data_IF_540244288023
#
_entry.id   IF_540244288023
#
_cell.length_a   1.000
_cell.length_b   1.000
_cell.length_c   1.000
_cell.angle_alpha   90.00
_cell.angle_beta   90.00
_cell.angle_gamma   90.00
#
_symmetry.space_group_name_H-M   'P 1'
#
loop_
_entity.id
_entity.type
_entity.pdbx_description
1 polymer ?
#
# COMPACT_ATOMS: atom_id res chain seq x y z
N UNK A 1 -95.31 16.14 30.07
CA UNK A 1 -95.71 17.39 30.57
C UNK A 1 -97.11 18.34 30.46
N UNK A 2 -98.14 18.85 30.83
CA UNK A 2 -98.93 19.62 30.45
C UNK A 2 -98.70 20.85 30.10
N UNK A 3 -99.05 21.18 29.46
CA UNK A 3 -98.71 22.70 28.27
C UNK A 3 -100.15 23.45 28.71
N UNK A 4 -101.45 22.89 28.77
CA UNK A 4 -102.50 23.52 29.14
C UNK A 4 -103.47 22.80 29.46
N UNK A 5 -104.59 23.48 30.00
CA UNK A 5 -105.81 22.17 30.93
C UNK A 5 -105.12 22.31 32.34
N UNK A 6 -106.08 21.93 32.84
CA UNK A 6 -105.68 21.35 34.40
C UNK A 6 -105.93 19.70 34.63
N UNK A 7 -104.86 19.14 34.12
CA UNK A 7 -105.04 17.69 34.20
C UNK A 7 -103.78 17.36 35.07
N UNK A 8 -104.28 16.04 35.78
CA UNK A 8 -103.26 15.38 36.24
C UNK A 8 -102.94 14.09 35.13
N UNK A 9 -102.25 13.47 34.78
CA UNK A 9 -101.57 12.59 34.58
C UNK A 9 -101.24 12.00 35.14
N UNK A 10 -101.54 10.41 35.47
CA UNK A 10 -100.99 9.71 35.99
C UNK A 10 -100.82 7.78 34.98
N UNK A 11 -99.84 7.08 34.78
CA UNK A 11 -100.32 5.82 34.30
C UNK A 11 -100.13 6.22 32.68
N UNK A 12 -99.78 7.04 32.51
CA UNK A 12 -100.12 8.16 31.15
C UNK A 12 -101.32 8.25 30.55
N UNK A 13 -102.42 8.32 31.42
CA UNK A 13 -103.57 8.76 31.32
C UNK A 13 -103.97 9.73 32.06
N UNK A 14 -104.75 10.48 31.44
CA UNK A 14 -105.34 11.67 31.92
C UNK A 14 -106.97 11.84 32.08
N UNK A 15 -107.99 11.90 32.41
CA UNK A 15 -109.48 12.10 32.43
C UNK A 15 -109.74 13.95 31.63
N UNK A 16 -110.28 13.86 30.63
CA UNK A 16 -110.61 15.01 29.64
C UNK A 16 -111.76 15.84 30.97
N UNK A 17 -111.10 17.08 30.73
CA UNK A 17 -111.88 18.19 31.56
C UNK A 17 -112.78 18.89 30.21
N UNK A 18 -114.06 19.53 30.20
CA UNK A 18 -114.77 20.14 29.45
C UNK A 18 -113.88 21.48 29.34
N UNK A 19 -112.66 21.53 28.92
CA UNK A 19 -111.81 22.53 28.40
C UNK A 19 -110.46 21.95 27.93
N UNK A 20 -110.34 22.29 26.68
CA UNK A 20 -108.55 22.30 25.99
C UNK A 20 -107.51 21.79 26.86
N UNK A 21 -107.14 20.51 26.49
CA UNK A 21 -106.24 20.70 26.96
C UNK A 21 -105.10 20.58 26.03
N UNK A 22 -103.77 20.49 26.23
CA UNK A 22 -102.23 20.54 25.48
C UNK A 22 -100.87 19.32 26.34
N UNK A 23 -100.62 18.60 26.12
CA UNK A 23 -99.56 18.12 26.24
C UNK A 23 -98.54 17.65 25.33
N UNK A 24 -97.35 17.91 26.12
CA UNK A 24 -96.00 17.69 24.85
C UNK A 24 -95.20 16.42 25.69
N UNK A 25 -94.99 15.60 25.18
CA UNK A 25 -94.17 14.67 25.17
C UNK A 25 -92.88 14.95 25.28
N UNK A 26 -92.36 15.15 26.33
CA UNK A 26 -90.47 15.65 26.43
C UNK A 26 -89.84 13.66 26.51
N UNK A 27 -88.96 13.70 25.65
CA UNK A 27 -88.24 12.68 25.94
C UNK A 27 -86.90 13.17 26.10
N UNK A 28 -86.49 12.42 26.73
CA UNK A 28 -84.70 12.65 27.19
C UNK A 28 -83.64 11.81 26.59
N UNK A 29 -83.22 12.45 26.08
CA UNK A 29 -82.44 11.44 24.92
C UNK A 29 -81.50 10.30 26.36
N UNK A 30 -81.47 9.47 25.86
CA UNK A 30 -80.63 8.48 26.66
C UNK A 30 -78.80 8.73 26.75
N UNK A 31 -78.38 8.88 27.61
CA UNK A 31 -77.20 9.02 28.18
C UNK A 31 -76.19 8.38 27.25
N UNK A 32 -75.17 8.09 26.26
CA UNK A 32 -74.89 7.54 25.89
C UNK A 32 -74.01 6.23 26.50
N UNK A 33 -74.03 5.12 25.95
CA UNK A 33 -73.51 3.70 26.97
C UNK A 33 -72.01 4.18 27.53
N UNK A 34 -71.84 4.50 28.94
CA UNK A 34 -70.41 4.86 29.14
C UNK A 34 -69.77 3.55 28.68
N UNK A 35 -68.82 3.66 28.01
CA UNK A 35 -67.87 2.99 27.28
C UNK A 35 -67.53 1.65 28.30
N UNK A 36 -67.38 0.58 28.82
CA UNK A 36 -67.11 -0.24 29.30
C UNK A 36 -65.33 -0.55 29.17
N UNK A 37 -64.67 -0.87 29.71
CA UNK A 37 -62.96 -1.55 29.80
C UNK A 37 -63.28 -2.81 29.34
N UNK A 38 -62.02 -2.98 28.29
CA UNK A 38 -61.99 -4.25 27.69
C UNK A 38 -61.48 -5.16 28.28
N UNK A 39 -61.78 -6.33 28.17
CA UNK A 39 -60.90 -7.42 28.57
C UNK A 39 -59.40 -7.58 28.39
N UNK A 40 -58.67 -7.67 29.15
CA UNK A 40 -57.02 -7.76 28.46
C UNK A 40 -56.79 -8.57 27.23
N UNK A 41 -57.00 -8.68 26.61
CA UNK A 41 -56.18 -9.34 25.25
C UNK A 41 -55.19 -10.34 25.55
N UNK A 42 -55.28 -11.54 24.87
CA UNK A 42 -54.46 -12.70 25.03
C UNK A 42 -53.83 -12.62 23.21
N UNK A 43 -52.95 -11.83 22.60
CA UNK A 43 -52.38 -11.49 21.34
C UNK A 43 -51.40 -12.75 20.90
N UNK A 44 -51.45 -13.04 19.78
CA UNK A 44 -50.26 -13.73 18.74
C UNK A 44 -50.43 -13.02 17.23
N UNK A 45 -48.88 -13.15 17.07
CA UNK A 45 -48.73 -12.85 15.76
C UNK A 45 -48.39 -13.87 14.95
N UNK A 46 -49.04 -14.34 13.37
CA UNK A 46 -48.87 -15.12 12.79
C UNK A 46 -48.15 -14.62 11.22
N UNK A 47 -47.84 -15.67 11.09
CA UNK A 47 -47.08 -15.28 9.37
C UNK A 47 -45.02 -14.88 9.05
N UNK A 48 -44.56 -15.38 8.54
CA UNK A 48 -43.46 -15.32 8.41
C UNK A 48 -43.51 -14.04 7.12
N UNK A 49 -42.26 -12.97 7.52
CA UNK A 49 -42.14 -11.91 6.21
C UNK A 49 -40.58 -12.02 5.88
N UNK A 50 -40.24 -11.87 4.62
CA UNK A 50 -38.80 -11.65 4.35
C UNK A 50 -39.10 -10.42 3.56
N UNK A 51 -38.49 -9.35 3.64
CA UNK A 51 -37.97 -8.05 2.51
C UNK A 51 -38.32 -8.07 1.02
N UNK A 52 -39.29 -7.21 0.68
CA UNK A 52 -38.83 -7.34 -0.51
C UNK A 52 -39.80 -5.58 -1.20
N UNK A 53 -39.10 -4.65 -0.74
CA UNK A 53 -39.16 -3.44 -1.28
C UNK A 53 -40.48 -3.16 -0.37
N UNK A 54 -41.67 -3.55 -0.08
CA UNK A 54 -43.30 -3.02 0.04
C UNK A 54 -43.65 -3.13 1.85
N UNK A 55 -44.49 -2.65 2.29
CA UNK A 55 -44.89 -2.38 3.56
C UNK A 55 -45.87 -4.18 3.91
N UNK A 56 -45.13 -4.48 5.23
CA UNK A 56 -45.58 -6.16 5.45
C UNK A 56 -46.87 -5.59 6.51
N UNK A 57 -47.72 -5.72 7.19
CA UNK A 57 -48.06 -6.39 7.86
C UNK A 57 -48.74 -7.24 8.28
N UNK A 58 -48.35 -7.40 9.69
CA UNK A 58 -48.54 -8.30 10.66
C UNK A 58 -50.03 -8.88 10.96
N UNK A 59 -50.47 -10.40 10.94
CA UNK A 59 -51.48 -10.55 11.24
C UNK A 59 -50.98 -10.92 12.53
N UNK A 60 -52.42 -10.00 13.28
CA UNK A 60 -52.19 -10.53 15.06
C UNK A 60 -54.08 -10.59 15.04
N UNK A 61 -53.71 -11.66 16.30
CA UNK A 61 -55.00 -12.36 16.55
C UNK A 61 -55.12 -12.19 17.79
N UNK A 62 -56.48 -12.24 18.40
CA UNK A 62 -57.00 -12.08 19.95
C UNK A 62 -57.18 -11.07 20.51
N UNK A 63 -57.45 -9.68 18.94
CA UNK A 63 -57.90 -8.56 19.72
C UNK A 63 -59.07 -7.76 18.90
N UNK A 64 -59.66 -6.62 19.43
CA UNK A 64 -60.94 -6.88 18.79
C UNK A 64 -60.89 -5.28 18.58
N UNK A 65 -60.70 -4.90 17.41
CA UNK A 65 -61.22 -2.81 16.89
C UNK A 65 -62.09 -2.64 17.17
N UNK A 66 -62.86 -3.36 17.21
CA UNK A 66 -64.14 -2.10 18.63
C UNK A 66 -63.66 -1.49 19.71
N UNK A 67 -62.91 -2.06 20.50
CA UNK A 67 -62.71 -2.02 21.61
C UNK A 67 -61.06 -1.35 22.13
N UNK A 68 -60.82 -1.62 21.32
CA UNK A 68 -59.17 -1.61 21.04
C UNK A 68 -58.22 -1.36 20.00
N UNK A 69 -57.20 -0.27 20.26
CA UNK A 69 -56.15 -0.07 19.19
C UNK A 69 -55.08 -0.82 18.95
N UNK A 70 -54.62 -1.17 17.44
CA UNK A 70 -53.54 -0.99 17.22
C UNK A 70 -52.22 -0.67 16.80
N UNK A 71 -50.38 -0.89 16.77
CA UNK A 71 -49.83 -0.13 16.89
C UNK A 71 -48.64 -1.11 16.39
N UNK A 72 -47.66 -0.60 15.08
CA UNK A 72 -46.24 -1.68 15.66
C UNK A 72 -46.60 -3.04 14.86
N UNK A 73 -47.71 -2.90 14.39
CA UNK A 73 -48.13 -4.27 12.96
C UNK A 73 -47.39 -3.88 12.19
N UNK A 74 -47.07 -2.58 10.92
CA UNK A 74 -46.62 -2.61 9.94
C UNK A 74 -44.97 -2.50 9.77
N UNK A 75 -44.53 -2.87 8.92
CA UNK A 75 -43.26 -2.12 8.83
C UNK A 75 -42.49 -2.36 7.07
N UNK A 76 -41.64 -1.70 6.87
CA UNK A 76 -40.74 -2.57 5.41
C UNK A 76 -39.51 -2.62 5.38
N UNK A 77 -38.62 -2.24 6.41
CA UNK A 77 -37.14 -2.78 6.53
C UNK A 77 -36.87 -4.19 7.42
N UNK A 78 -35.95 -4.87 7.15
CA UNK A 78 -35.90 -6.39 7.43
C UNK A 78 -35.56 -5.92 8.98
N UNK A 79 -35.83 -6.52 9.85
CA UNK A 79 -35.88 -6.34 11.48
C UNK A 79 -36.78 -6.82 12.17
N UNK A 80 -36.56 -6.53 13.51
CA UNK A 80 -37.57 -6.78 14.82
C UNK A 80 -38.30 -6.00 14.83
N UNK A 81 -39.69 -6.12 15.53
CA UNK A 81 -41.02 -4.84 15.56
C UNK A 81 -41.90 -5.75 16.64
N UNK A 82 -42.62 -5.04 17.28
CA UNK A 82 -43.11 -5.13 18.39
C UNK A 82 -45.02 -4.54 17.89
N UNK A 83 -45.91 -5.22 18.18
CA UNK A 83 -46.99 -5.20 18.18
C UNK A 83 -47.37 -4.44 19.53
N UNK A 84 -47.97 -3.38 19.24
CA UNK A 84 -48.53 -2.70 20.40
C UNK A 84 -50.47 -2.69 20.45
N UNK A 85 -51.03 -3.20 21.21
CA UNK A 85 -52.58 -3.07 21.65
C UNK A 85 -52.92 -2.72 22.86
N UNK A 86 -53.89 -1.57 23.00
CA UNK A 86 -54.14 -0.69 23.79
C UNK A 86 -55.62 -0.82 24.09
N UNK A 87 -56.35 -0.46 25.16
CA UNK A 87 -58.15 -0.14 25.34
C UNK A 87 -58.25 0.96 25.20
N UNK A 88 -59.01 1.43 24.25
CA UNK A 88 -59.46 2.67 23.90
C UNK A 88 -59.83 3.51 24.83
N UNK A 89 -61.05 2.76 26.06
CA UNK A 89 -60.49 3.49 27.36
C UNK A 89 -59.27 4.29 27.99
N UNK A 90 -57.88 3.26 27.78
CA UNK A 90 -57.01 3.33 28.70
C UNK A 90 -56.66 2.34 29.19
N UNK A 91 -57.75 1.55 29.85
CA UNK A 91 -57.76 0.73 30.97
C UNK A 91 -58.33 -0.51 30.71
N UNK A 92 -57.81 -1.50 31.25
CA UNK A 92 -58.33 -2.91 31.00
C UNK A 92 -59.50 -3.63 32.08
N UNK A 93 -60.15 -4.36 31.72
CA UNK A 93 -61.18 -4.60 32.56
C UNK A 93 -60.77 -5.47 34.12
N UNK A 94 -59.46 -5.69 33.73
CA UNK A 94 -58.68 -6.11 35.61
C UNK A 94 -58.23 -4.50 35.95
N UNK A 95 -58.41 -3.10 36.02
CA UNK A 95 -57.89 -2.33 36.22
C UNK A 95 -56.56 -1.60 35.34
N UNK A 96 -55.76 -2.89 35.24
CA UNK A 96 -54.59 -2.45 34.72
C UNK A 96 -54.19 -1.11 33.25
N UNK A 97 -53.15 -0.49 33.16
CA UNK A 97 -53.32 0.12 32.24
C UNK A 97 -51.93 -0.18 31.15
N UNK A 98 -52.06 0.06 30.11
CA UNK A 98 -50.67 -0.68 29.47
C UNK A 98 -50.96 -1.00 27.72
N UNK A 99 -49.98 -1.51 27.10
CA UNK A 99 -50.08 -1.80 25.96
C UNK A 99 -49.81 -3.15 26.44
N UNK A 100 -50.70 -4.15 25.82
CA UNK A 100 -50.29 -5.69 25.49
C UNK A 100 -49.18 -5.80 24.24
N UNK A 101 -48.28 -6.77 24.14
CA UNK A 101 -47.06 -6.31 23.27
C UNK A 101 -47.05 -8.19 22.46
N UNK A 102 -46.78 -8.37 21.42
CA UNK A 102 -46.52 -9.16 20.90
C UNK A 102 -45.20 -9.20 20.04
N UNK A 103 -44.08 -9.56 19.85
CA UNK A 103 -42.95 -9.82 18.86
C UNK A 103 -43.51 -9.97 17.15
N UNK A 104 -43.03 -9.90 16.53
CA UNK A 104 -42.17 -9.90 14.69
C UNK A 104 -41.75 -9.82 14.18
N UNK A 105 -41.14 -10.02 13.32
CA UNK A 105 -39.99 -9.61 12.27
C UNK A 105 -40.06 -9.71 10.54
N UNK A 106 -39.29 -8.97 9.84
CA UNK A 106 -39.30 -9.40 8.81
C UNK A 106 -37.59 -9.40 8.61
N UNK A 107 -37.47 -10.59 7.72
CA UNK A 107 -35.96 -11.68 7.94
C UNK A 107 -35.55 -10.81 6.12
N UNK A 108 -34.08 -10.99 6.50
CA UNK A 108 -33.70 -10.15 5.56
C UNK A 108 -34.12 -11.14 3.68
N UNK A 109 -33.68 -10.55 2.85
CA UNK A 109 -34.07 -10.67 1.72
C UNK A 109 -32.69 -11.69 1.22
N UNK A 110 -32.73 -12.66 0.02
CA UNK A 110 -31.55 -13.11 -0.74
C UNK A 110 -31.48 -12.02 -1.85
N UNK A 111 -30.06 -11.77 -2.37
CA UNK A 111 -29.74 -11.15 -3.79
C UNK A 111 -29.52 -12.16 -4.77
N UNK A 112 -29.67 -11.87 -6.15
CA UNK A 112 -29.32 -11.86 -7.05
C UNK A 112 -27.81 -11.97 -7.47
N UNK A 113 -26.47 -13.03 -8.19
CA UNK A 113 -25.63 -12.68 -8.09
C UNK A 113 -25.29 -11.30 -9.07
N UNK A 114 -24.26 -10.62 -8.86
CA UNK A 114 -23.86 -9.00 -10.45
C UNK A 114 -23.43 -10.12 -11.63
N UNK A 115 -24.34 -8.92 -12.20
CA UNK A 115 -23.78 -9.54 -13.86
C UNK A 115 -22.83 -8.64 -14.44
N UNK A 116 -22.16 -8.83 -16.04
CA UNK A 116 -22.09 -7.81 -16.85
C UNK A 116 -20.41 -7.46 -16.22
N UNK A 117 -19.70 -8.04 -15.38
CA UNK A 117 -18.17 -8.14 -14.95
C UNK A 117 -17.16 -8.20 -15.78
N UNK A 118 -16.61 -7.49 -15.88
CA UNK A 118 -15.45 -7.31 -17.02
C UNK A 118 -13.83 -7.15 -16.35
N UNK A 119 -13.02 -8.32 -16.22
CA UNK A 119 -11.90 -7.99 -15.91
C UNK A 119 -11.36 -7.37 -17.40
N UNK A 120 -10.25 -6.81 -17.17
CA UNK A 120 -9.20 -6.23 -17.72
C UNK A 120 -7.51 -6.44 -17.28
N UNK A 121 -7.19 -7.09 -17.74
CA UNK A 121 -5.62 -7.14 -17.69
C UNK A 121 -4.71 -5.91 -17.30
N UNK A 122 -3.49 -6.31 -16.71
CA UNK A 122 -2.93 -5.33 -16.70
C UNK A 122 -2.04 -4.98 -18.16
N UNK A 123 -1.52 -3.45 -17.98
CA UNK A 123 -0.78 -3.66 -19.55
C UNK A 123 0.36 -4.01 -19.56
N UNK A 124 1.37 -4.53 -18.73
CA UNK A 124 2.23 -5.36 -18.92
C UNK A 124 2.41 -6.47 -17.81
N UNK A 125 3.14 -7.74 -18.21
CA UNK A 125 3.52 -8.73 -17.48
C UNK A 125 3.92 -8.20 -16.34
N UNK A 126 3.01 -8.46 -14.75
CA UNK A 126 3.22 -8.12 -13.81
C UNK A 126 2.91 -6.60 -13.14
N UNK A 127 2.18 -6.54 -13.89
CA UNK A 127 1.97 -4.82 -13.42
C UNK A 127 0.99 -4.99 -12.74
N UNK A 128 -0.04 -3.44 -12.01
CA UNK A 128 -0.92 -3.29 -11.12
C UNK A 128 -1.77 -2.49 -11.37
N UNK A 129 -1.76 -2.18 -12.63
CA UNK A 129 -3.22 -1.12 -13.42
C UNK A 129 -3.99 -1.77 -14.10
N UNK A 130 -4.34 -3.40 -13.80
CA UNK A 130 -5.63 -4.26 -14.39
C UNK A 130 -6.65 -3.93 -13.26
N UNK A 131 -7.96 -4.28 -14.24
CA UNK A 131 -9.05 -3.21 -13.29
C UNK A 131 -10.35 -4.59 -13.65
N UNK A 132 -11.39 -4.23 -12.66
CA UNK A 132 -12.71 -4.77 -13.30
C UNK A 132 -13.65 -3.86 -13.19
N UNK A 133 -14.53 -3.88 -14.01
CA UNK A 133 -15.54 -2.86 -14.69
C UNK A 133 -17.09 -3.51 -14.60
N UNK A 134 -17.94 -2.83 -13.65
CA UNK A 134 -19.36 -3.48 -14.10
C UNK A 134 -19.69 -3.32 -13.01
N UNK A 135 -18.75 -3.02 -12.02
CA UNK A 135 -19.15 -2.97 -10.71
C UNK A 135 -20.31 -1.40 -9.75
N UNK A 136 -20.68 -2.10 -8.78
CA UNK A 136 -21.74 -0.40 -8.10
C UNK A 136 -20.96 -0.01 -6.69
N UNK A 137 -21.34 1.01 -6.01
CA UNK A 137 -21.00 0.77 -4.76
C UNK A 137 -21.88 0.45 -3.61
N UNK A 138 -22.49 -0.66 -4.69
CA UNK A 138 -23.04 -1.75 -3.20
C UNK A 138 -22.74 -3.12 -3.01
N UNK A 139 -21.98 -3.14 -4.68
CA UNK A 139 -20.76 -4.61 -4.73
C UNK A 139 -19.55 -4.22 -3.33
N UNK A 140 -19.13 -5.56 -3.25
CA UNK A 140 -17.61 -5.78 -2.39
C UNK A 140 -16.90 -6.44 -3.29
N UNK A 141 -15.81 -7.13 -3.18
CA UNK A 141 -14.74 -7.91 -4.00
C UNK A 141 -13.74 -8.34 -3.07
N UNK A 142 -12.82 -9.39 -3.40
CA UNK A 142 -11.81 -9.72 -2.83
C UNK A 142 -10.58 -10.81 -3.94
N UNK A 143 -9.58 -10.92 -3.58
CA UNK A 143 -9.47 -11.94 -4.43
C UNK A 143 -9.58 -13.55 -4.05
N UNK A 144 -9.06 -14.56 -4.92
CA UNK A 144 -9.92 -15.66 -4.28
C UNK A 144 -9.21 -16.29 -3.29
N UNK A 145 -7.33 -15.74 -3.11
CA UNK A 145 -7.18 -16.10 -1.79
C UNK A 145 -7.47 -15.77 -1.13
N UNK A 146 -7.65 -14.83 -0.68
CA UNK A 146 -8.39 -13.77 0.89
C UNK A 146 -9.86 -14.21 0.84
N UNK A 147 -9.96 -14.49 2.33
CA UNK A 147 -11.29 -13.97 3.11
C UNK A 147 -11.74 -12.70 3.24
N UNK A 148 -11.35 -11.89 2.97
CA UNK A 148 -11.77 -10.54 3.89
C UNK A 148 -12.14 -9.89 2.14
N UNK A 149 -13.11 -9.46 2.22
CA UNK A 149 -14.04 -8.13 0.91
C UNK A 149 -13.39 -6.90 1.36
N UNK A 150 -13.52 -6.70 0.07
CA UNK A 150 -12.92 -4.87 0.45
C UNK A 150 -14.35 -4.01 -0.54
N UNK A 151 -14.64 -3.26 -0.02
CA UNK A 151 -16.52 -2.37 -0.61
C UNK A 151 -15.57 -1.86 -2.12
N UNK A 152 -16.87 -2.58 -3.23
CA UNK A 152 -16.63 -1.39 -4.39
C UNK A 152 -16.84 0.31 -4.32
N UNK A 153 -16.12 1.29 -4.79
CA UNK A 153 -15.91 2.55 -4.79
C UNK A 153 -16.40 2.98 -6.63
N UNK A 154 -17.78 3.33 -6.62
CA UNK A 154 -17.40 3.54 -8.10
C UNK A 154 -18.06 2.30 -9.37
N UNK A 155 -17.65 2.73 -10.80
CA UNK A 155 -18.00 1.21 -11.49
C UNK A 155 -17.21 0.63 -11.98
N UNK A 156 -15.87 1.06 -11.66
CA UNK A 156 -14.90 0.07 -11.90
C UNK A 156 -13.67 -0.10 -10.04
N UNK A 157 -13.44 -1.20 -10.40
CA UNK A 157 -11.58 -1.82 -9.38
C UNK A 157 -10.73 -1.20 -10.05
N UNK A 158 -10.03 -0.43 -9.81
CA UNK A 158 -8.64 -0.03 -10.16
C UNK A 158 -7.62 -0.56 -9.71
N UNK A 159 -6.20 -0.99 -10.62
CA UNK A 159 -4.82 -1.08 -9.61
C UNK A 159 -5.49 -2.56 -9.13
N UNK A 160 -5.28 -3.65 -10.26
CA UNK A 160 -5.55 -5.06 -9.45
C UNK A 160 -4.01 -5.20 -10.61
N UNK A 161 -3.58 -6.38 -9.90
CA UNK A 161 -3.08 -7.42 -10.68
C UNK A 161 -3.48 -8.70 -11.04
N UNK A 162 -2.46 -9.57 -12.33
CA UNK A 162 -3.48 -10.36 -12.41
C UNK A 162 -4.00 -11.40 -11.48
N UNK A 163 -5.35 -11.66 -11.69
CA UNK A 163 -5.31 -13.41 -10.43
C UNK A 163 -7.18 -13.02 -10.94
N UNK A 164 -7.64 -13.97 -10.03
CA UNK A 164 -8.88 -14.48 -9.98
C UNK A 164 -9.45 -13.61 -8.58
N UNK A 165 -10.91 -12.95 -9.04
CA UNK A 165 -11.24 -12.35 -8.03
C UNK A 165 -12.45 -12.88 -7.90
N UNK A 166 -13.50 -12.85 -6.68
CA UNK A 166 -14.49 -12.78 -6.53
C UNK A 166 -15.63 -11.00 -6.41
N UNK A 167 -16.60 -11.15 -6.51
CA UNK A 167 -17.38 -10.02 -6.78
C UNK A 167 -18.84 -10.46 -6.20
N UNK A 168 -19.39 -9.78 -5.24
CA UNK A 168 -20.68 -9.80 -4.79
C UNK A 168 -21.31 -8.80 -4.28
N UNK A 169 -22.94 -8.64 -4.49
CA UNK A 169 -23.19 -7.71 -3.19
C UNK A 169 -22.99 -7.28 -2.07
N UNK A 170 -22.63 -6.53 -1.73
CA UNK A 170 -22.57 -6.38 0.19
C UNK A 170 -24.23 -6.89 0.66
N UNK A 171 -23.72 -7.09 2.09
CA UNK A 171 -25.16 -7.24 2.93
C UNK A 171 -25.38 -6.12 3.54
N UNK A 172 -26.52 -5.42 3.61
CA UNK A 172 -27.13 -4.36 3.73
C UNK A 172 -27.98 -5.17 5.12
N UNK A 173 -28.72 -3.56 5.00
CA UNK A 173 -29.65 -3.64 6.41
C UNK A 173 -31.19 -4.92 5.82
N UNK A 174 -31.40 -5.27 4.53
CA UNK A 174 -32.49 -5.66 4.33
C UNK A 174 -32.40 -6.61 3.30
N UNK A 175 -30.94 -6.87 2.81
CA UNK A 175 -30.63 -8.14 2.22
C UNK A 175 -29.04 -8.85 2.98
N UNK A 176 -29.21 -9.95 2.98
CA UNK A 176 -27.77 -11.11 2.81
C UNK A 176 -26.86 -10.76 1.36
N UNK A 177 -25.46 -11.07 2.30
CA UNK A 177 -24.97 -11.37 1.01
C UNK A 177 -25.32 -11.72 -0.20
N UNK A 178 -25.06 -11.28 -1.39
CA UNK A 178 -24.89 -11.67 -2.83
C UNK A 178 -24.04 -12.98 -2.64
N UNK A 179 -24.10 -13.78 -4.10
CA UNK A 179 -23.18 -15.04 -4.26
C UNK A 179 -22.50 -14.22 -4.74
N UNK A 180 -20.94 -15.50 -4.95
CA UNK A 180 -19.80 -14.58 -5.36
C UNK A 180 -19.76 -14.73 -7.02
N UNK A 181 -19.83 -13.85 -7.70
CA UNK A 181 -19.20 -14.01 -8.78
C UNK A 181 -17.61 -14.12 -9.35
N UNK A 182 -17.12 -14.83 -9.76
CA UNK A 182 -15.49 -15.47 -10.06
C UNK A 182 -15.55 -14.32 -11.66
N UNK A 183 -14.37 -13.58 -11.21
CA UNK A 183 -13.76 -12.54 -12.36
C UNK A 183 -12.21 -13.34 -13.01
N UNK A 184 -11.73 -13.12 -13.62
CA UNK A 184 -10.49 -13.10 -13.92
C UNK A 184 -9.62 -11.80 -14.87
N UNK A 185 -8.49 -11.21 -13.93
CA UNK A 185 -8.06 -10.29 -14.57
C UNK A 185 -6.84 -11.15 -15.04
N UNK A 186 -6.69 -10.93 -16.44
CA UNK A 186 -5.48 -11.93 -17.32
C UNK A 186 -4.13 -11.16 -16.92
N UNK A 187 -3.30 -12.02 -17.01
CA UNK A 187 -1.73 -11.48 -17.44
C UNK A 187 -1.73 -10.29 -18.30
N UNK A 188 -0.87 -9.30 -18.04
CA UNK A 188 -0.76 -8.10 -19.15
C UNK A 188 0.30 -8.60 -20.23
N UNK A 189 0.32 -8.12 -21.51
CA UNK A 189 1.23 -7.92 -22.04
C UNK A 189 2.72 -8.17 -21.70
N UNK A 190 3.56 -9.65 -22.11
CA UNK A 190 4.90 -9.62 -22.23
C UNK A 190 5.83 -8.68 -21.93
N UNK A 191 6.94 -8.46 -21.06
CA UNK A 191 7.66 -7.32 -21.38
C UNK A 191 8.91 -7.54 -22.60
N UNK A 192 8.85 -6.90 -23.03
CA UNK A 192 9.43 -6.84 -24.15
C UNK A 192 11.52 -7.28 -24.13
N UNK A 193 11.65 -7.74 -24.98
CA UNK A 193 13.17 -8.02 -24.70
C UNK A 193 14.21 -7.10 -25.10
N UNK A 194 15.05 -6.70 -24.17
CA UNK A 194 15.77 -5.40 -24.45
C UNK A 194 17.32 -6.23 -24.50
N UNK A 195 18.52 -5.59 -25.65
CA UNK A 195 19.58 -5.72 -25.51
C UNK A 195 20.76 -4.88 -25.48
N UNK A 196 21.38 -5.29 -24.56
CA UNK A 196 22.42 -4.71 -23.84
C UNK A 196 23.66 -4.78 -24.27
N UNK A 197 23.81 -4.00 -25.21
CA UNK A 197 25.30 -3.99 -26.05
C UNK A 197 26.77 -3.74 -25.03
N UNK A 198 28.10 -3.73 -25.34
CA UNK A 198 29.25 -3.27 -24.81
C UNK A 198 30.26 -2.68 -25.55
N UNK A 199 30.63 -1.36 -25.63
CA UNK A 199 31.11 -0.51 -26.39
C UNK A 199 32.64 -0.15 -25.77
N UNK A 200 34.05 -0.76 -25.87
CA UNK A 200 35.05 -0.56 -25.91
C UNK A 200 35.40 1.22 -25.67
N UNK A 201 34.91 1.82 -26.28
CA UNK A 201 35.58 3.25 -26.80
C UNK A 201 36.47 3.52 -27.04
N UNK A 202 37.83 2.53 -27.67
CA UNK A 202 39.35 2.71 -27.85
C UNK A 202 39.78 1.79 -26.95
N UNK A 203 39.71 1.19 -26.26
CA UNK A 203 39.87 -0.40 -25.42
C UNK A 203 39.86 -1.54 -26.44
N UNK A 204 40.90 -2.29 -26.15
CA UNK A 204 40.36 -4.01 -26.93
C UNK A 204 39.57 -4.50 -25.88
N UNK A 205 39.57 -5.63 -27.18
CA UNK A 205 38.57 -7.22 -26.81
C UNK A 205 37.37 -6.80 -27.00
N UNK A 206 36.65 -7.75 -26.01
CA UNK A 206 34.98 -8.22 -26.72
C UNK A 206 34.31 -8.00 -24.98
N UNK A 207 32.79 -7.64 -25.09
CA UNK A 207 32.18 -7.79 -24.31
C UNK A 207 30.75 -8.85 -25.10
N UNK A 208 30.17 -9.67 -24.42
CA UNK A 208 29.28 -10.11 -25.07
C UNK A 208 27.76 -9.31 -24.98
N UNK A 209 26.93 -9.50 -25.94
CA UNK A 209 25.29 -8.55 -25.95
C UNK A 209 24.94 -9.35 -24.54
N UNK A 210 24.29 -8.55 -23.96
CA UNK A 210 23.07 -9.71 -23.00
C UNK A 210 21.61 -9.29 -22.75
N UNK A 211 21.16 -10.05 -23.49
CA UNK A 211 19.37 -10.12 -23.20
C UNK A 211 18.93 -10.22 -21.92
N UNK A 212 17.68 -8.92 -21.66
CA UNK A 212 16.58 -8.60 -20.43
C UNK A 212 15.65 -8.56 -20.68
N UNK A 213 14.79 -8.81 -20.06
CA UNK A 213 13.55 -7.84 -20.24
C UNK A 213 13.64 -6.21 -19.64
N UNK A 214 12.37 -5.67 -20.60
CA UNK A 214 12.43 -4.37 -19.82
C UNK A 214 12.15 -4.06 -18.87
N UNK A 215 12.35 -3.13 -17.74
CA UNK A 215 12.25 -2.73 -16.27
C UNK A 215 13.20 -3.36 -15.01
N UNK A 216 13.93 -4.60 -15.73
CA UNK A 216 14.76 -5.19 -15.37
C UNK A 216 15.97 -3.79 -14.84
N UNK A 217 16.30 -4.59 -13.50
CA UNK A 217 17.27 -3.43 -12.44
C UNK A 217 18.72 -4.77 -13.13
N UNK A 218 19.43 -4.04 -14.10
CA UNK A 218 20.91 -4.65 -14.84
C UNK A 218 21.97 -4.24 -13.95
N UNK A 219 22.81 -5.25 -12.88
CA UNK A 219 23.75 -4.36 -12.50
C UNK A 219 24.73 -4.43 -13.39
N UNK A 220 25.87 -3.04 -13.32
CA UNK A 220 26.50 -2.95 -14.43
C UNK A 220 28.17 -3.83 -14.37
N UNK A 221 28.83 -4.94 -14.93
CA UNK A 221 29.70 -5.54 -14.66
C UNK A 221 31.07 -5.27 -14.71
N UNK A 222 32.13 -5.57 -13.80
CA UNK A 222 33.89 -5.30 -14.06
C UNK A 222 33.75 -5.13 -16.14
N UNK A 223 34.93 -4.04 -16.26
CA UNK A 223 35.20 -3.99 -17.61
C UNK A 223 35.92 -4.96 -18.03
N UNK A 224 35.54 -6.39 -18.89
CA UNK A 224 35.90 -6.99 -19.59
C UNK A 224 37.18 -6.31 -21.01
N UNK A 225 36.85 -5.04 -21.27
CA UNK A 225 37.83 -4.24 -22.24
C UNK A 225 39.40 -4.34 -22.00
N UNK A 226 40.44 -4.47 -22.32
CA UNK A 226 42.02 -3.76 -21.98
C UNK A 226 41.61 -2.36 -22.38
N UNK A 227 42.38 -1.82 -21.90
CA UNK A 227 42.63 -0.10 -21.65
C UNK A 227 43.62 0.17 -22.54
N UNK A 228 43.17 1.19 -23.55
CA UNK A 228 44.15 1.62 -24.73
C UNK A 228 45.46 2.57 -23.11
N UNK A 229 46.38 2.22 -24.42
CA UNK A 229 47.63 2.66 -23.71
C UNK A 229 47.71 3.42 -22.89
N UNK A 230 48.06 3.68 -21.30
CA UNK A 230 48.36 5.02 -20.50
C UNK A 230 46.73 5.00 -20.03
N UNK A 231 46.48 4.06 -20.02
CA UNK A 231 44.70 4.57 -19.70
C UNK A 231 44.64 3.59 -18.54
N UNK A 232 43.32 3.47 -17.92
CA UNK A 232 42.63 2.43 -16.82
C UNK A 232 40.99 2.78 -16.59
N UNK A 233 40.90 2.00 -16.71
CA UNK A 233 39.30 2.01 -16.47
C UNK A 233 38.73 3.11 -15.57
N UNK A 234 37.77 3.65 -16.19
CA UNK A 234 37.23 5.00 -14.87
C UNK A 234 35.76 4.52 -14.63
N UNK A 235 35.03 4.07 -15.20
CA UNK A 235 33.52 3.93 -15.32
C UNK A 235 32.55 3.81 -16.44
N UNK A 236 31.21 3.14 -16.05
CA UNK A 236 30.46 2.95 -17.68
C UNK A 236 29.90 4.62 -18.01
N UNK A 237 29.44 4.72 -19.23
CA UNK A 237 28.18 5.53 -19.44
C UNK A 237 27.37 4.89 -20.05
N UNK A 238 26.15 5.38 -20.26
CA UNK A 238 25.05 5.10 -20.50
C UNK A 238 24.38 6.45 -20.60
N UNK A 239 23.92 6.55 -22.31
CA UNK A 239 23.05 7.77 -22.27
C UNK A 239 23.69 9.01 -21.78
N UNK A 240 25.09 9.51 -21.60
CA UNK A 240 26.09 10.76 -21.26
C UNK A 240 26.06 10.80 -20.04
N UNK A 241 25.73 9.73 -18.87
CA UNK A 241 25.66 9.40 -17.86
C UNK A 241 26.75 8.73 -17.21
N UNK A 242 27.50 9.00 -15.92
CA UNK A 242 28.47 7.84 -15.20
C UNK A 242 27.98 7.17 -14.64
N UNK A 243 28.36 5.78 -14.88
CA UNK A 243 28.07 4.68 -13.52
C UNK A 243 29.47 4.01 -13.29
N UNK A 244 28.97 3.45 -11.94
CA UNK A 244 30.47 2.62 -11.22
C UNK A 244 30.17 0.80 -11.88
N UNK A 245 30.91 0.17 -11.65
CA UNK A 245 30.70 -0.95 -11.46
C UNK A 245 30.12 -1.12 -10.25
N UNK A 246 29.27 -2.38 -10.26
CA UNK A 246 28.13 -2.38 -9.52
C UNK A 246 26.56 -1.57 -9.33
N UNK A 247 26.47 -0.28 -10.03
CA UNK A 247 25.69 0.79 -9.72
C UNK A 247 24.62 -0.61 -10.90
N UNK A 248 23.66 -0.03 -10.35
CA UNK A 248 21.98 -0.54 -10.98
C UNK A 248 21.59 0.37 -11.87
N UNK A 249 21.27 0.24 -13.22
CA UNK A 249 20.86 0.55 -14.01
C UNK A 249 18.88 -0.22 -14.75
N UNK A 250 17.88 0.61 -14.35
CA UNK A 250 17.02 0.01 -15.30
C UNK A 250 16.89 0.43 -16.76
N UNK A 251 16.51 -1.21 -17.30
CA UNK A 251 16.75 -1.35 -18.79
C UNK A 251 14.91 -1.18 -19.19
N UNK A 252 15.15 0.07 -20.22
CA UNK A 252 13.69 0.45 -20.54
C UNK A 252 13.56 0.14 -22.34
N UNK A 253 14.93 -0.45 -22.86
CA UNK A 253 15.01 -0.14 -24.24
C UNK A 253 16.49 -0.90 -24.62
N UNK A 254 16.47 -0.91 -26.08
CA UNK A 254 18.18 -1.71 -26.23
C UNK A 254 19.40 -0.35 -26.11
N UNK A 255 20.42 -0.64 -25.23
CA UNK A 255 21.42 0.62 -24.91
C UNK A 255 23.04 0.10 -25.10
N UNK A 256 23.40 1.10 -25.10
CA UNK A 256 24.54 1.00 -25.83
C UNK A 256 25.36 1.27 -24.11
N UNK A 257 26.40 0.39 -23.18
CA UNK A 257 27.00 0.62 -22.13
C UNK A 257 28.60 0.87 -23.01
N UNK A 258 29.10 1.84 -22.60
CA UNK A 258 30.07 2.35 -22.98
C UNK A 258 31.42 2.31 -21.97
N UNK A 259 32.66 2.13 -21.89
CA UNK A 259 33.79 2.35 -21.29
C UNK A 259 34.49 3.63 -20.97
N UNK A 260 34.17 4.12 -19.86
CA UNK A 260 35.35 5.00 -20.06
C UNK A 260 36.39 4.81 -19.75
N UNK A 261 37.68 5.70 -19.67
CA UNK A 261 39.37 6.10 -19.56
C UNK A 261 39.79 7.02 -18.49
N UNK A 262 40.07 6.54 -18.04
CA UNK A 262 41.55 7.86 -17.54
C UNK A 262 42.86 7.78 -17.44
N UNK A 263 43.23 8.73 -17.08
CA UNK A 263 45.13 8.30 -17.74
C UNK A 263 45.85 7.56 -16.19
N UNK A 264 46.08 6.65 -16.86
CA UNK A 264 47.15 5.51 -15.77
C UNK A 264 48.12 6.47 -14.84
N UNK A 265 47.98 6.85 -13.86
CA UNK A 265 48.77 7.56 -12.89
C UNK A 265 49.89 6.36 -12.42
N UNK A 266 50.89 6.21 -13.90
CA UNK A 266 52.29 5.91 -13.56
C UNK A 266 53.06 6.41 -12.41
N UNK A 267 52.85 5.84 -10.89
CA UNK A 267 54.00 6.38 -10.19
C UNK A 267 55.64 5.96 -10.22
N UNK A 268 56.39 6.42 -10.76
CA UNK A 268 58.16 5.62 -10.80
C UNK A 268 58.09 5.02 -9.70
N UNK A 269 59.06 3.89 -10.02
CA UNK A 269 59.27 3.17 -8.86
C UNK A 269 60.56 3.86 -8.74
N UNK A 270 60.91 4.24 -6.88
CA UNK A 270 62.02 4.99 -6.40
C UNK A 270 62.40 3.76 -5.40
N UNK A 271 63.67 3.64 -5.76
CA UNK A 271 65.15 2.80 -5.20
C UNK A 271 65.78 3.89 -4.05
N UNK A 272 66.33 3.76 -2.87
CA UNK A 272 67.00 4.10 -1.95
C UNK A 272 68.50 3.74 -2.10
N UNK A 273 69.33 5.04 -1.91
CA UNK A 273 70.26 5.12 -1.49
C UNK A 273 71.28 5.15 0.15
N UNK A 274 71.38 3.54 0.10
CA UNK A 274 72.01 3.88 1.39
C UNK A 274 73.90 4.07 1.64
N UNK A 275 74.21 5.24 2.20
CA UNK A 275 75.69 5.53 2.59
C UNK A 275 75.97 5.29 3.71
N UNK A 276 76.91 4.03 3.84
CA UNK A 276 77.74 3.48 5.06
C UNK A 276 79.08 4.55 5.27
N UNK A 277 79.87 4.39 6.21
CA UNK A 277 81.61 4.91 6.47
C UNK A 277 82.19 3.81 6.99
N UNK A 278 83.72 4.76 7.15
CA UNK A 278 85.07 3.51 7.72
C UNK A 278 84.81 3.65 9.20
N UNK A 279 84.13 4.45 9.45
CA UNK A 279 84.44 5.56 10.92
C UNK A 279 85.07 6.92 11.34
N UNK A 280 85.47 7.06 9.95
CA UNK A 280 86.70 8.17 10.05
C UNK A 280 85.89 9.58 9.50
N UNK A 281 84.62 9.34 9.52
CA UNK A 281 83.79 10.48 8.98
C UNK A 281 82.39 9.88 8.27
N UNK A 282 81.52 10.73 7.78
CA UNK A 282 80.12 10.66 7.49
C UNK A 282 80.32 11.16 6.17
N UNK A 283 78.85 9.88 5.50
CA UNK A 283 78.49 10.17 4.04
C UNK A 283 77.21 10.65 3.99
N UNK A 284 76.71 11.13 2.94
CA UNK A 284 74.73 11.31 2.90
C UNK A 284 74.91 11.04 0.79
N UNK A 285 73.85 11.45 0.62
CA UNK A 285 73.32 11.12 -0.69
C UNK A 285 71.89 11.91 -0.67
N UNK A 286 71.78 13.02 -1.98
CA UNK A 286 70.75 14.11 -2.18
C UNK A 286 70.46 13.52 -3.48
N UNK A 287 69.01 13.09 -3.71
CA UNK A 287 68.58 12.79 -3.16
C UNK A 287 68.65 11.46 -2.50
N UNK A 288 68.14 10.56 -1.38
CA UNK A 288 68.54 9.53 -0.94
C UNK A 288 67.40 8.86 -1.35
N UNK A 289 66.17 8.70 -1.86
CA UNK A 289 65.45 8.14 -2.40
C UNK A 289 65.25 8.70 -3.89
N UNK A 290 65.47 8.01 -4.97
CA UNK A 290 64.65 8.50 -6.18
C UNK A 290 64.39 7.56 -7.64
N UNK A 291 63.84 8.05 -8.27
CA UNK A 291 63.38 7.16 -9.52
C UNK A 291 64.53 6.86 -9.94
N UNK A 292 64.35 5.85 -11.27
CA UNK A 292 65.85 5.57 -11.95
C UNK A 292 66.33 6.54 -13.03
N UNK A 293 67.46 6.99 -13.60
CA UNK A 293 67.79 8.35 -14.25
C UNK A 293 68.07 9.38 -13.34
N UNK A 294 67.31 9.64 -11.75
CA UNK A 294 67.69 10.92 -11.45
C UNK A 294 69.36 10.53 -11.24
N UNK A 295 69.71 11.77 -11.03
CA UNK A 295 71.26 12.45 -10.21
C UNK A 295 70.99 12.29 -9.14
N UNK A 296 71.98 11.43 -8.13
CA UNK A 296 72.33 11.30 -6.97
C UNK A 296 73.83 12.39 -6.54
N UNK A 297 73.51 12.83 -5.65
CA UNK A 297 74.93 13.65 -5.39
C UNK A 297 75.22 12.93 -3.80
N UNK A 298 76.54 12.43 -4.02
CA UNK A 298 77.03 12.26 -2.48
C UNK A 298 78.07 13.29 -2.36
N UNK A 299 78.17 13.24 -0.81
CA UNK A 299 78.79 13.92 0.35
C UNK A 299 79.56 13.34 1.16
N UNK A 300 80.64 13.20 1.15
CA UNK A 300 81.46 13.05 2.11
C UNK A 300 82.24 14.29 3.14
N UNK A 301 82.14 13.80 4.67
CA UNK A 301 82.30 14.94 5.53
C UNK A 301 83.36 14.10 6.57
N UNK A 302 84.85 14.21 6.21
CA UNK A 302 86.19 13.48 7.33
C UNK A 302 85.99 14.23 8.88
N UNK A 303 86.10 13.43 9.37
CA UNK A 303 86.58 13.66 10.81
C UNK A 303 88.16 14.50 11.19
N UNK A 304 87.94 14.72 12.17
CA UNK A 304 89.29 15.81 11.91
C UNK A 304 90.38 15.02 12.61
N UNK A 305 91.79 15.36 11.49
CA UNK A 305 92.98 14.56 11.00
C UNK A 305 92.57 13.65 9.80
N UNK A 306 91.56 13.64 9.13
CA UNK A 306 91.08 12.87 8.09
C UNK A 306 90.78 13.67 6.84
N UNK A 307 91.13 13.26 5.64
CA UNK A 307 90.46 13.20 4.70
C UNK A 307 89.75 12.28 3.41
N UNK A 308 88.38 12.87 2.91
CA UNK A 308 88.18 11.75 1.88
C UNK A 308 89.00 11.39 0.75
N UNK A 309 89.17 9.78 1.12
CA UNK A 309 90.13 8.92 -0.68
C UNK A 309 89.22 8.83 -0.96
N UNK A 310 87.70 7.85 -1.39
CA UNK A 310 87.35 7.81 -2.33
C UNK A 310 85.79 6.83 -2.00
N UNK A 311 84.70 7.03 -3.10
CA UNK A 311 83.83 6.17 -2.47
C UNK A 311 83.81 4.98 -3.25
N UNK A 312 83.50 3.56 -2.14
CA UNK A 312 83.47 2.00 -2.95
C UNK A 312 82.18 1.86 -3.05
N UNK A 313 81.51 1.44 -4.24
CA UNK A 313 80.20 0.96 -4.02
C UNK A 313 80.25 -0.51 -4.01
N UNK A 314 79.09 -0.83 -2.80
CA UNK A 314 78.74 -1.91 -2.09
C UNK A 314 78.10 -2.92 -3.24
N UNK A 315 77.02 -2.18 -3.48
CA UNK A 315 75.77 -2.74 -4.20
C UNK A 315 74.95 -1.67 -5.36
N UNK A 316 74.74 -2.40 -6.37
CA UNK A 316 74.07 -1.15 -7.26
C UNK A 316 74.43 -1.55 -8.53
N UNK A 317 76.16 -1.44 -8.71
CA UNK A 317 76.45 -1.60 -10.00
C UNK A 317 76.60 0.37 -10.36
N UNK A 318 76.79 0.68 -9.42
CA UNK A 318 76.93 2.43 -10.38
C UNK A 318 78.21 2.73 -10.32
N UNK A 319 78.57 3.69 -11.48
CA UNK A 319 79.76 4.10 -11.37
C UNK A 319 79.65 5.73 -10.90
N UNK A 320 80.42 6.10 -9.85
CA UNK A 320 80.55 7.31 -9.63
C UNK A 320 81.38 8.44 -10.26
N UNK A 321 81.49 9.54 -10.44
CA UNK A 321 82.30 10.62 -10.98
C UNK A 321 81.58 11.64 -10.44
N UNK A 322 82.75 12.53 -9.85
CA UNK A 322 82.60 13.64 -9.55
C UNK A 322 81.78 13.85 -8.28
N UNK A 323 81.26 13.01 -7.56
CA UNK A 323 81.08 12.42 -6.31
C UNK A 323 79.66 12.50 -6.86
N UNK A 324 78.91 11.52 -8.05
CA UNK A 324 77.83 11.69 -8.80
C UNK A 324 77.66 10.48 -9.25
N UNK A 325 76.44 9.95 -9.31
CA UNK A 325 75.95 8.70 -10.24
C UNK A 325 74.15 8.77 -10.41
N UNK A 326 74.33 8.45 -11.84
CA UNK A 326 73.16 7.96 -11.83
C UNK A 326 71.45 6.79 -11.49
N UNK A 327 70.72 6.98 -10.45
CA UNK A 327 70.06 6.03 -9.82
C UNK A 327 69.53 4.71 -11.10
N UNK A 328 70.10 3.83 -10.49
CA UNK A 328 69.56 2.43 -11.23
C UNK A 328 68.50 2.09 -11.03
N UNK A 329 67.78 0.84 -11.87
CA UNK A 329 66.84 0.13 -11.61
C UNK A 329 66.44 -0.56 -10.08
N UNK A 330 67.48 -0.20 -9.33
CA UNK A 330 67.72 -1.00 -8.08
C UNK A 330 68.28 0.16 -6.92
N UNK A 331 68.25 -0.82 -5.68
CA UNK A 331 68.72 0.19 -4.37
C UNK A 331 69.99 0.08 -4.98
N UNK A 332 70.50 1.46 -4.11
CA UNK A 332 72.42 1.33 -4.02
C UNK A 332 72.69 1.55 -2.91
N UNK A 333 74.24 0.66 -2.35
CA UNK A 333 74.68 0.85 -1.27
C UNK A 333 76.47 1.78 -1.80
N UNK A 334 76.58 2.64 -1.13
CA UNK A 334 77.92 3.16 -1.26
C UNK A 334 78.83 3.33 0.25
N UNK A 335 79.58 3.24 0.51
CA UNK A 335 80.47 3.84 1.46
C UNK A 335 81.58 4.64 1.24
N UNK A 336 81.70 5.72 1.98
CA UNK A 336 82.61 6.59 2.25
C UNK A 336 83.97 6.22 3.04
N UNK A 337 85.01 6.31 2.31
CA UNK A 337 86.55 6.10 2.81
C UNK A 337 87.42 7.01 3.35
N UNK A 338 87.65 7.48 4.29
CA UNK A 338 88.64 8.55 4.83
C UNK A 338 90.07 8.13 5.19
N UNK A 339 91.09 8.60 4.82
CA UNK A 339 92.61 7.96 5.41
C UNK A 339 92.89 9.07 6.21
N UNK A 340 93.81 8.86 7.08
CA UNK A 340 94.63 9.68 7.55
C UNK A 340 95.27 10.76 7.38
N UNK A 341 95.39 12.24 7.83
CA UNK A 341 95.92 13.00 7.05
C UNK A 341 97.45 12.60 8.04
N UNK A 342 98.77 12.41 6.71
CA UNK A 342 100.30 12.70 7.24
C UNK A 342 100.43 13.85 7.59
N UNK A 343 101.23 13.75 8.97
CA UNK A 343 101.88 14.92 9.43
C UNK A 343 102.90 15.77 8.37
#
# INVERSE_FOLDING_TARGET
>A
QVMRGNVTIKDDKFTMPDSEVEIKAIFEEDAPPVPTDPAKPNISVTGTYTYNGSVHTATVNGYDLATMDISGNTATDAGDYTVRVTSKTGRWADGSTGAVTAAWSIGKATQEAPNGLIGVAPTTEGGSDGKISGVTDKMEYRMADKSIYTACSGTEIENLSAGNYFVRYAEDNNHFAGPDVAVTVGEGAPLADCTITFNGNGGSGSMEPVTVKAETNYILPECGFTAPADQEFKAWEIGGTEYKVGDSYTVNGDIEIKALWKNSVITPSTYTVTVSNDGNGTGTATPSTAAAGTEITLTATPNTGYHFKEWQVISGGVTIKDDKFLMPNDNVEVKAIFEEDTP
#
